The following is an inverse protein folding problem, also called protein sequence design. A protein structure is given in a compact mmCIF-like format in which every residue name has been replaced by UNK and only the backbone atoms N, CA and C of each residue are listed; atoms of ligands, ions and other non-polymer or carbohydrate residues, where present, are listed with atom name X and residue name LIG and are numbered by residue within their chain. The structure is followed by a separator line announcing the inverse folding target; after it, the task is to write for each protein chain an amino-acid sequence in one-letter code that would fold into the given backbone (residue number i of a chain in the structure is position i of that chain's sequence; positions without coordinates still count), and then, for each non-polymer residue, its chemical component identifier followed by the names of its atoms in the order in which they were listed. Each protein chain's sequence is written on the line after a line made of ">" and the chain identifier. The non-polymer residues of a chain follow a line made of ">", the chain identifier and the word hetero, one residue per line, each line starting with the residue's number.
data_IF_497117903250
#
_entry.id   IF_497117903250
#
_cell.length_a   1.000
_cell.length_b   1.000
_cell.length_c   1.000
_cell.angle_alpha   90.00
_cell.angle_beta   90.00
_cell.angle_gamma   90.00
#
_symmetry.space_group_name_H-M   'P 1'
#
loop_
_entity.id
_entity.type
_entity.pdbx_description
1 polymer ?
#
# COMPACT_ATOMS: atom_id res chain seq x y z
N UNK A 1 -5.09 11.62 1.43
CA UNK A 1 -6.35 13.06 1.59
C UNK A 1 -6.97 12.77 2.59
N UNK A 2 -7.49 13.38 3.64
CA UNK A 2 -8.38 12.87 4.88
C UNK A 2 -9.40 14.11 4.56
N UNK A 3 -10.47 13.88 4.46
CA UNK A 3 -11.66 15.29 4.24
C UNK A 3 -12.09 15.33 5.78
N UNK A 4 -11.83 16.20 5.76
CA UNK A 4 -12.30 16.83 7.13
C UNK A 4 -13.75 18.07 6.99
N UNK A 5 -14.28 17.72 6.27
CA UNK A 5 -15.71 19.10 6.28
C UNK A 5 -15.83 18.70 4.68
N UNK A 6 -17.36 19.37 4.63
CA UNK A 6 -17.87 19.10 2.83
C UNK A 6 -16.71 20.52 2.33
N UNK A 7 -16.30 20.18 1.22
CA UNK A 7 -15.30 20.83 -0.24
C UNK A 7 -13.40 20.93 0.74
N UNK A 8 -13.47 20.06 1.98
CA UNK A 8 -11.90 20.38 2.16
C UNK A 8 -11.19 19.37 2.24
N UNK A 9 -10.17 19.12 2.24
CA UNK A 9 -8.77 17.93 2.53
C UNK A 9 -8.08 18.24 3.04
N UNK A 10 -7.34 17.40 3.77
CA UNK A 10 -5.92 17.35 4.82
C UNK A 10 -5.19 16.52 4.21
N UNK A 11 -3.81 16.61 4.55
CA UNK A 11 -2.83 15.97 4.16
C UNK A 11 -3.17 14.44 4.36
N UNK A 12 -2.29 13.23 3.98
CA UNK A 12 -2.72 12.03 4.43
C UNK A 12 -1.18 11.94 5.64
N UNK A 13 -1.87 10.91 6.48
CA UNK A 13 -0.38 10.47 7.02
C UNK A 13 0.98 10.10 6.59
N UNK A 14 1.73 10.60 6.94
CA UNK A 14 3.01 10.19 6.19
C UNK A 14 4.18 10.39 7.42
N UNK A 15 5.05 9.34 7.04
CA UNK A 15 6.46 9.03 7.99
C UNK A 15 7.41 10.77 6.80
N UNK A 16 8.44 11.18 7.62
CA UNK A 16 8.61 12.54 7.21
C UNK A 16 10.40 11.79 6.57
N UNK A 17 10.95 10.51 6.97
CA UNK A 17 11.99 9.64 6.44
C UNK A 17 11.57 8.50 5.72
N UNK A 18 12.12 8.05 4.86
CA UNK A 18 12.03 6.28 4.72
C UNK A 18 12.20 5.58 5.63
N UNK A 19 11.73 4.50 5.29
CA UNK A 19 11.76 3.31 6.33
C UNK A 19 13.63 2.33 5.25
N UNK A 20 14.01 1.96 6.35
CA UNK A 20 15.48 1.39 6.28
C UNK A 20 15.39 -0.26 5.37
N UNK A 21 15.65 -0.77 4.46
CA UNK A 21 15.69 -2.36 3.96
C UNK A 21 17.01 -2.44 3.17
N UNK A 22 17.75 -3.56 3.53
CA UNK A 22 18.78 -3.64 2.46
C UNK A 22 18.48 -4.25 0.90
N UNK A 23 19.05 -3.99 0.31
CA UNK A 23 19.22 -3.68 -1.01
C UNK A 23 19.04 -5.50 -1.31
N UNK A 24 19.33 -6.23 -1.16
CA UNK A 24 19.28 -8.06 -1.07
C UNK A 24 17.97 -8.47 -0.72
N UNK A 25 17.46 -7.40 0.38
CA UNK A 25 15.83 -7.76 0.87
C UNK A 25 14.67 -7.38 -0.15
N UNK A 26 15.51 -6.09 -0.31
CA UNK A 26 14.65 -5.47 -1.50
C UNK A 26 14.55 -6.23 -2.45
N UNK A 27 15.74 -6.52 -3.31
CA UNK A 27 15.43 -7.57 -4.25
C UNK A 27 15.09 -8.86 -4.25
N UNK A 28 14.84 -9.84 -3.13
CA UNK A 28 14.21 -10.69 -2.74
C UNK A 28 12.59 -10.89 -3.19
N UNK A 29 12.08 -9.54 -2.10
CA UNK A 29 10.65 -9.54 -2.24
C UNK A 29 10.43 -8.86 -3.25
N UNK A 30 11.01 -8.03 -4.15
CA UNK A 30 10.53 -7.63 -5.38
C UNK A 30 10.66 -9.08 -6.58
N UNK A 31 11.62 -9.68 -6.58
CA UNK A 31 11.31 -10.86 -7.25
C UNK A 31 9.92 -12.27 -7.11
N UNK A 32 9.54 -12.11 -5.83
CA UNK A 32 8.71 -13.16 -4.83
C UNK A 32 7.42 -12.60 -5.48
N UNK A 33 6.94 -11.66 -5.53
CA UNK A 33 5.59 -10.89 -6.07
C UNK A 33 5.12 -11.42 -7.01
N UNK A 34 5.73 -11.23 -8.62
CA UNK A 34 5.43 -12.10 -9.47
C UNK A 34 4.63 -13.46 -9.33
N UNK A 35 5.59 -14.90 -8.54
CA UNK A 35 5.47 -15.83 -8.41
C UNK A 35 4.27 -15.55 -7.68
N UNK A 36 3.86 -15.16 -6.52
CA UNK A 36 2.35 -14.90 -5.73
C UNK A 36 1.35 -14.89 -6.32
N UNK A 37 1.81 -13.84 -7.52
CA UNK A 37 0.64 -13.18 -8.67
C UNK A 37 -0.11 -14.58 -9.28
N UNK A 38 0.99 -15.49 -9.55
CA UNK A 38 0.65 -17.18 -10.52
C UNK A 38 0.20 -17.97 -9.57
N UNK A 39 0.78 -17.96 -8.25
CA UNK A 39 -0.07 -19.35 -7.21
C UNK A 39 -1.58 -18.52 -6.88
N UNK A 40 -1.58 -17.12 -6.57
CA UNK A 40 -3.34 -16.67 -6.73
C UNK A 40 -4.06 -17.28 -7.69
N UNK A 41 -3.38 -16.47 -9.27
CA UNK A 41 -4.15 -16.93 -10.08
C UNK A 41 -4.77 -18.15 -10.52
N UNK A 42 -3.41 -19.37 -10.00
CA UNK A 42 -3.43 -20.89 -9.98
C UNK A 42 -4.68 -21.38 -9.18
N UNK A 43 -4.76 -20.63 -7.99
CA UNK A 43 -5.88 -21.00 -7.08
C UNK A 43 -7.00 -20.51 -7.11
N UNK A 44 -7.40 -19.30 -7.79
CA UNK A 44 -8.50 -18.21 -8.46
C UNK A 44 -8.94 -19.51 -9.51
N UNK A 45 -8.17 -20.28 -10.19
CA UNK A 45 -8.69 -21.34 -11.61
C UNK A 45 -9.27 -22.25 -11.36
N UNK A 46 -8.41 -22.77 -9.76
CA UNK A 46 -9.01 -24.31 -9.04
C UNK A 46 -10.24 -23.89 -8.24
N UNK A 47 -11.76 -23.43 -9.13
CA UNK A 47 -12.52 -23.34 -8.50
C UNK A 47 -13.41 -24.95 -7.75
N UNK A 48 -12.59 -25.95 -8.12
CA UNK A 48 -13.30 -27.23 -7.11
C UNK A 48 -12.59 -26.85 -5.56
N UNK A 49 -11.05 -26.67 -5.47
CA UNK A 49 -10.57 -26.57 -4.60
C UNK A 49 -10.56 -24.97 -3.54
N UNK A 50 -11.26 -24.00 -4.03
CA UNK A 50 -11.71 -22.90 -3.34
C UNK A 50 -13.28 -22.91 -3.53
N UNK A 51 -14.11 -23.90 -3.75
CA UNK A 51 -15.10 -24.23 -3.12
C UNK A 51 -15.07 -24.95 -1.77
N UNK A 52 -14.15 -25.82 -1.90
CA UNK A 52 -14.53 -26.90 -0.33
C UNK A 52 -13.43 -26.03 0.48
N UNK A 53 -12.60 -25.31 0.48
CA UNK A 53 -11.86 -24.55 1.19
C UNK A 53 -13.01 -23.57 1.82
N UNK A 54 -13.69 -22.57 1.47
CA UNK A 54 -13.98 -21.97 1.83
C UNK A 54 -15.45 -22.29 2.40
N UNK A 55 -16.09 -23.63 1.89
CA UNK A 55 -17.38 -24.16 2.58
C UNK A 55 -17.10 -24.18 4.32
N UNK A 56 -16.42 -24.26 4.88
CA UNK A 56 -16.65 -24.23 6.20
C UNK A 56 -16.69 -22.83 6.77
N UNK A 57 -16.08 -21.92 6.00
CA UNK A 57 -16.62 -20.52 6.50
C UNK A 57 -17.91 -19.94 5.99
N UNK A 58 -18.11 -20.39 4.92
CA UNK A 58 -19.34 -19.89 4.57
C UNK A 58 -20.43 -20.55 5.39
N UNK A 59 -20.61 -21.76 5.97
CA UNK A 59 -21.36 -22.22 7.16
C UNK A 59 -21.56 -21.14 8.29
N UNK A 60 -20.80 -20.91 8.80
CA UNK A 60 -20.73 -19.79 9.89
C UNK A 60 -20.69 -18.43 9.85
N UNK A 61 -20.77 -18.02 8.15
CA UNK A 61 -20.74 -16.11 7.86
C UNK A 61 -21.48 -16.22 6.74
N UNK A 62 -22.33 -15.26 6.84
CA UNK A 62 -23.69 -14.98 5.30
C UNK A 62 -22.76 -13.83 4.37
N UNK A 63 -21.63 -13.48 4.57
CA UNK A 63 -21.32 -12.67 3.36
C UNK A 63 -20.19 -14.06 2.64
N UNK A 64 -19.69 -14.54 3.17
CA UNK A 64 -18.36 -15.68 2.70
C UNK A 64 -20.02 -16.86 2.02
N UNK A 65 -21.52 -16.87 2.68
CA UNK A 65 -22.08 -17.70 2.21
C UNK A 65 -22.52 -16.96 0.20
N UNK A 66 -22.76 -15.46 0.34
CA UNK A 66 -23.24 -15.12 -0.70
C UNK A 66 -22.20 -15.26 -1.76
N UNK A 67 -20.72 -14.82 -1.23
CA UNK A 67 -19.94 -15.24 -2.18
C UNK A 67 -19.95 -16.19 -2.82
N UNK A 68 -19.71 -17.25 -1.87
CA UNK A 68 -19.72 -18.83 -2.70
C UNK A 68 -20.60 -19.25 -3.61
N UNK A 69 -21.72 -18.94 -2.87
CA UNK A 69 -23.16 -18.77 -3.95
C UNK A 69 -22.98 -18.54 -5.69
N UNK A 70 -22.69 -16.92 -5.47
CA UNK A 70 -22.33 -16.86 -6.73
C UNK A 70 -20.93 -16.99 -7.38
N UNK A 71 -20.15 -17.10 -6.52
CA UNK A 71 -18.77 -17.85 -7.23
C UNK A 71 -19.70 -19.65 -7.92
N UNK A 72 -20.07 -20.17 -7.37
CA UNK A 72 -20.74 -21.50 -7.76
C UNK A 72 -21.97 -20.97 -8.55
N UNK A 73 -22.81 -20.44 -9.38
CA UNK A 73 -23.52 -19.74 -10.26
C UNK A 73 -22.26 -19.50 -11.81
N UNK A 74 -21.42 -18.70 -11.40
CA UNK A 74 -20.36 -18.29 -12.25
C UNK A 74 -19.74 -19.51 -13.02
N UNK A 75 -19.46 -20.37 -12.74
CA UNK A 75 -18.49 -21.76 -12.85
C UNK A 75 -19.48 -22.68 -12.89
N UNK A 76 -20.44 -22.83 -12.70
CA UNK A 76 -21.61 -23.87 -12.88
C UNK A 76 -22.22 -24.10 -14.30
N UNK A 77 -22.18 -22.68 -14.99
CA UNK A 77 -22.51 -22.21 -16.33
C UNK A 77 -22.33 -22.62 -17.67
N UNK A 78 -20.65 -23.34 -17.51
CA UNK A 78 -19.76 -23.52 -18.70
C UNK A 78 -18.61 -22.34 -18.88
N UNK A 79 -17.59 -22.31 -19.14
CA UNK A 79 -16.46 -21.64 -19.53
C UNK A 79 -16.88 -20.51 -20.24
N UNK A 80 -17.38 -19.43 -19.26
CA UNK A 80 -17.60 -18.10 -19.77
C UNK A 80 -16.29 -17.45 -19.89
N UNK A 81 -15.72 -17.05 -21.47
CA UNK A 81 -14.26 -16.40 -21.52
C UNK A 81 -14.55 -15.37 -20.78
N UNK A 82 -13.10 -15.47 -19.61
CA UNK A 82 -12.82 -14.05 -19.03
C UNK A 82 -11.24 -13.95 -19.34
N UNK A 83 -10.76 -12.69 -19.93
CA UNK A 83 -9.37 -12.50 -19.49
C UNK A 83 -9.42 -11.82 -17.99
N UNK A 84 -8.82 -12.74 -17.30
CA UNK A 84 -8.71 -12.23 -15.63
C UNK A 84 -7.40 -11.12 -15.55
N UNK A 85 -8.25 -10.07 -15.09
CA UNK A 85 -7.04 -8.82 -14.12
C UNK A 85 -6.97 -9.06 -12.97
N UNK A 86 -5.40 -9.36 -12.51
CA UNK A 86 -4.84 -9.01 -11.36
C UNK A 86 -4.08 -8.32 -10.62
N UNK A 87 -5.07 -7.25 -10.51
CA UNK A 87 -4.17 -5.93 -9.51
C UNK A 87 -4.37 -6.45 -7.76
N UNK A 88 -2.84 -6.94 -7.78
CA UNK A 88 -2.66 -7.50 -6.45
C UNK A 88 -1.71 -6.72 -5.60
N UNK A 89 -1.72 -6.57 -3.67
CA UNK A 89 -0.52 -5.74 -3.43
C UNK A 89 -0.39 -6.88 -2.28
N UNK A 90 1.21 -7.36 -2.25
CA UNK A 90 1.37 -8.62 -1.21
C UNK A 90 1.96 -7.23 -0.33
N UNK A 91 1.36 -7.91 1.15
CA UNK A 91 2.17 -7.24 2.09
C UNK A 91 3.30 -7.83 2.75
N UNK A 92 4.63 -7.00 3.35
CA UNK A 92 5.27 -8.16 3.65
C UNK A 92 5.61 -7.03 5.06
N UNK A 93 6.28 -7.51 6.08
CA UNK A 93 6.75 -7.11 7.35
C UNK A 93 8.52 -7.96 7.60
N UNK A 94 9.34 -6.92 7.87
CA UNK A 94 11.15 -7.67 7.91
C UNK A 94 11.23 -7.87 9.90
N UNK A 95 10.99 -9.10 9.72
CA UNK A 95 11.60 -9.52 11.20
C UNK A 95 12.80 -9.64 11.35
N UNK A 96 12.90 -9.50 12.66
CA UNK A 96 14.48 -8.94 12.84
C UNK A 96 15.19 -10.42 13.09
N UNK A 97 14.25 -11.86 13.09
CA UNK A 97 15.40 -13.10 13.38
C UNK A 97 14.82 -13.62 11.91
N UNK A 98 13.33 -13.68 11.36
CA UNK A 98 13.34 -14.27 10.59
C UNK A 98 12.97 -13.46 8.99
N UNK A 99 13.78 -12.92 8.55
CA UNK A 99 13.55 -11.66 7.90
C UNK A 99 12.40 -11.57 7.28
N UNK A 100 12.12 -11.05 5.82
CA UNK A 100 11.02 -10.47 5.21
C UNK A 100 9.95 -11.62 5.68
N UNK A 101 8.88 -11.55 6.24
CA UNK A 101 7.68 -12.11 6.13
C UNK A 101 6.50 -11.80 5.67
N UNK A 102 5.97 -13.19 5.06
CA UNK A 102 4.33 -12.43 4.40
C UNK A 102 3.15 -12.32 5.09
N UNK A 103 2.94 -11.24 5.13
CA UNK A 103 1.54 -10.58 5.82
C UNK A 103 0.16 -10.92 5.24
N UNK A 104 0.15 -10.41 4.45
CA UNK A 104 -1.41 -10.28 3.13
C UNK A 104 -1.38 -10.36 2.17
N UNK A 105 -2.28 -10.98 1.41
CA UNK A 105 -2.65 -10.17 0.00
C UNK A 105 -3.96 -10.08 0.17
N UNK A 106 -3.87 -8.59 -0.67
CA UNK A 106 -4.67 -7.73 -1.03
C UNK A 106 -5.20 -8.07 -2.96
N UNK A 107 -5.78 -9.25 -2.82
CA UNK A 107 -6.03 -9.10 -4.23
C UNK A 107 -7.37 -8.42 -4.84
N UNK A 108 -8.27 -7.77 -3.91
CA UNK A 108 -9.25 -6.47 -4.03
C UNK A 108 -8.95 -4.99 -3.37
N UNK A 109 -9.06 -4.04 -4.32
CA UNK A 109 -8.87 -2.87 -3.61
C UNK A 109 -7.61 -2.70 -3.26
N UNK A 110 -6.45 -3.28 -3.79
CA UNK A 110 -4.89 -2.56 -3.74
C UNK A 110 -4.88 -1.38 -3.67
N UNK A 111 -5.24 -0.55 -2.85
CA UNK A 111 -4.60 0.66 -3.07
C UNK A 111 -3.34 0.97 -2.59
N UNK A 112 -3.21 2.64 -2.03
CA UNK A 112 -1.79 2.85 -1.27
C UNK A 112 -0.70 3.26 -2.52
N UNK A 113 -1.01 2.23 -3.73
CA UNK A 113 -0.21 2.95 -5.24
C UNK A 113 0.45 4.94 -5.55
N UNK A 114 -0.56 5.30 -5.29
CA UNK A 114 -0.81 6.76 -5.58
C UNK A 114 0.18 7.34 -4.35
N UNK A 115 -0.59 6.88 -3.13
CA UNK A 115 0.32 7.57 -1.74
C UNK A 115 2.08 7.03 -1.98
N UNK A 116 2.06 6.28 -1.76
CA UNK A 116 3.92 5.45 -1.79
C UNK A 116 4.40 6.68 -2.75
N UNK A 117 4.30 6.74 -4.19
CA UNK A 117 4.77 7.69 -5.28
C UNK A 117 4.45 8.74 -4.63
N UNK A 118 3.80 9.69 -3.94
CA UNK A 118 4.06 10.93 -3.30
C UNK A 118 4.51 11.24 -2.14
N UNK A 119 4.84 10.35 -1.52
CA UNK A 119 5.68 10.06 0.12
C UNK A 119 6.98 9.54 -0.97
N UNK A 120 7.20 9.24 -1.69
CA UNK A 120 8.90 8.87 -2.07
C UNK A 120 9.20 10.52 -2.82
N UNK A 121 8.02 10.84 -3.48
CA UNK A 121 8.42 12.50 -4.09
C UNK A 121 8.63 13.74 -3.04
N UNK A 122 8.06 13.24 -1.79
CA UNK A 122 8.52 14.42 -0.51
C UNK A 122 9.67 14.01 -0.31
N UNK A 123 9.86 12.64 -0.33
CA UNK A 123 11.22 12.01 0.96
C UNK A 123 12.08 12.77 0.08
N UNK A 124 12.74 12.37 -1.39
CA UNK A 124 13.36 13.59 -2.77
C UNK A 124 13.38 14.67 -2.11
N UNK A 125 12.33 15.52 -1.95
CA UNK A 125 11.80 16.92 -1.86
C UNK A 125 12.73 17.30 -0.28
N UNK A 126 12.61 16.75 0.81
CA UNK A 126 13.63 16.99 1.81
C UNK A 126 14.52 16.95 2.02
N UNK A 127 15.31 15.70 1.32
CA UNK A 127 16.23 15.42 1.44
C UNK A 127 17.51 16.49 0.53
N UNK A 128 16.58 17.20 -0.41
CA UNK A 128 17.99 17.92 -1.36
C UNK A 128 17.34 19.31 -0.56
N UNK A 129 16.67 19.75 0.66
CA UNK A 129 16.12 21.02 0.79
C UNK A 129 17.23 21.01 2.74
N UNK A 130 17.08 19.82 3.07
CA UNK A 130 17.90 19.68 4.32
C UNK A 130 18.60 18.29 4.62
N UNK A 131 19.56 18.24 4.13
CA UNK A 131 20.06 16.65 3.86
C UNK A 131 21.05 16.54 4.77
N UNK A 132 21.27 17.26 6.08
CA UNK A 132 21.95 16.81 7.15
C UNK A 132 20.44 16.44 8.15
N UNK A 133 19.94 17.12 8.26
CA UNK A 133 18.82 16.83 9.04
C UNK A 133 18.18 15.53 8.69
N UNK A 134 18.03 15.44 7.39
CA UNK A 134 17.17 14.23 6.86
C UNK A 134 18.08 12.58 6.79
N UNK A 135 19.35 12.94 6.80
CA UNK A 135 19.97 11.67 7.28
C UNK A 135 20.18 11.48 8.42
N UNK A 136 20.23 12.45 9.66
CA UNK A 136 20.41 11.83 11.01
C UNK A 136 19.22 11.27 11.48
N UNK A 137 17.98 10.78 11.06
CA UNK A 137 17.19 9.78 11.25
C UNK A 137 16.43 10.48 12.19
N UNK A 138 15.09 9.65 12.72
CA UNK A 138 13.69 9.67 13.21
C UNK A 138 13.98 10.71 14.66
N UNK A 139 15.05 10.11 15.20
CA UNK A 139 14.77 10.58 16.89
C UNK A 139 15.25 12.21 16.88
N UNK A 140 15.72 13.07 16.52
CA UNK A 140 16.09 14.12 16.56
C UNK A 140 15.50 15.58 15.03
N UNK A 141 14.78 14.56 14.39
CA UNK A 141 14.03 15.29 13.17
C UNK A 141 12.74 16.32 13.69
N UNK A 142 11.88 15.85 14.68
CA UNK A 142 10.66 16.39 14.97
C UNK A 142 10.83 17.71 15.17
N UNK A 143 11.43 18.37 15.75
CA UNK A 143 11.77 20.18 15.97
C UNK A 143 12.20 20.72 14.74
N UNK A 144 13.69 20.19 14.26
CA UNK A 144 14.56 21.18 13.06
C UNK A 144 14.04 20.52 11.97
N UNK A 145 13.19 19.74 11.38
CA UNK A 145 12.11 19.57 10.29
C UNK A 145 11.19 20.40 10.14
N UNK A 146 10.43 20.20 11.32
CA UNK A 146 9.08 21.26 11.02
C UNK A 146 9.70 22.90 11.01
N UNK A 147 10.74 23.18 12.00
CA UNK A 147 10.95 24.52 12.56
C UNK A 147 11.38 24.88 10.66
N UNK A 148 12.32 23.76 9.75
CA UNK A 148 12.46 25.04 8.75
C UNK A 148 11.26 24.71 7.63
N UNK A 149 10.68 23.48 7.41
CA UNK A 149 9.31 23.65 6.87
C UNK A 149 8.53 24.59 7.38
N UNK A 150 8.34 25.45 8.47
CA UNK A 150 7.24 26.41 8.93
C UNK A 150 7.69 27.37 8.66
N UNK A 151 9.48 27.70 8.13
CA UNK A 151 9.81 28.91 7.85
C UNK A 151 9.69 28.93 6.29
N UNK A 152 9.76 27.90 5.38
CA UNK A 152 9.86 27.77 3.95
C UNK A 152 8.55 27.91 3.83
N UNK A 153 7.35 27.65 4.23
CA UNK A 153 6.26 27.73 3.87
C UNK A 153 5.37 28.84 4.52
N UNK A 154 6.56 30.11 5.47
CA UNK A 154 5.58 30.96 5.30
C UNK A 154 6.47 32.67 4.74
N UNK A 155 7.19 31.56 3.79
CA UNK A 155 8.30 32.81 3.11
C UNK A 155 7.37 32.66 1.64
N UNK A 156 6.89 31.44 1.17
CA UNK A 156 6.13 31.07 -0.04
C UNK A 156 4.99 31.61 0.23
N UNK A 157 4.25 31.51 1.29
CA UNK A 157 2.49 32.54 1.59
C UNK A 157 2.56 33.73 1.77
N UNK A 158 4.29 33.87 1.76
CA UNK A 158 4.26 35.83 2.42
C UNK A 158 4.27 36.39 0.96
N UNK A 159 5.24 35.39 -0.09
CA UNK A 159 5.40 35.75 -1.55
C UNK A 159 3.82 35.89 -2.29
N UNK A 160 3.19 34.65 -2.24
CA UNK A 160 1.99 34.71 -2.72
C UNK A 160 0.28 35.70 -2.31
N UNK A 161 0.75 36.27 -1.13
CA UNK A 161 -0.08 36.87 -1.01
C UNK A 161 1.10 38.78 -0.41
N UNK A 162 1.69 39.08 -1.53
CA UNK A 162 1.95 40.37 -1.56
C UNK A 162 1.51 40.88 -2.54
N UNK A 163 -0.01 41.80 -1.47
CA UNK A 163 -0.50 43.22 -1.91
C UNK A 163 0.78 44.35 -2.56
N UNK A 164 0.84 44.50 -3.98
CA UNK A 164 1.09 45.41 -4.32
C UNK A 164 -0.01 45.92 -5.73
#
# INVERSE_FOLDING_TARGET
>A
MLKATPGSSKHAAISLTPATISEARFNALRKSVPIFGQLINAVAENHQFLQEAIEPVAQGDAFFRELLAMHKVIHQKGNAKRTPLLMMRTDFMDDQELGPQLIEFNSIAAGMGPFGQRTHELHRYLQKQAPNAFNDGAGLIGCKLMSLLKGHLRRTLSCAIGFN
#
